data_IF_937034010788
#
_entry.id   IF_937034010788
#
_cell.length_a   1.000
_cell.length_b   1.000
_cell.length_c   1.000
_cell.angle_alpha   90.00
_cell.angle_beta   90.00
_cell.angle_gamma   90.00
#
_symmetry.space_group_name_H-M   'P 1'
#
loop_
_entity.id
_entity.type
_entity.pdbx_description
1 polymer ?
#
# COMPACT_ATOMS: atom_id res chain seq x y z
N UNK A 1 -33.10 30.88 4.67
CA UNK A 1 -32.92 29.70 4.22
C UNK A 1 -31.46 29.34 4.28
N UNK A 2 -31.30 28.00 5.03
CA UNK A 2 -29.47 27.18 5.63
C UNK A 2 -29.76 26.77 3.69
N UNK A 3 -28.74 27.44 3.11
CA UNK A 3 -27.52 26.87 2.05
C UNK A 3 -27.38 25.47 2.45
N UNK A 4 -27.61 24.03 2.90
CA UNK A 4 -27.30 23.36 3.14
C UNK A 4 -26.55 22.21 2.13
N UNK A 5 -25.32 22.21 2.26
CA UNK A 5 -23.99 22.13 1.31
C UNK A 5 -24.44 20.29 1.28
N UNK A 6 -25.14 20.31 -0.05
CA UNK A 6 -25.43 18.83 -0.15
C UNK A 6 -24.07 18.08 -0.80
N UNK A 7 -23.16 17.75 0.24
CA UNK A 7 -21.73 16.75 -0.22
C UNK A 7 -22.45 15.19 -0.83
N UNK A 8 -21.99 15.32 -2.37
CA UNK A 8 -22.43 14.28 -3.09
C UNK A 8 -21.13 13.15 -2.19
N UNK A 9 -21.44 11.72 -1.83
CA UNK A 9 -20.81 10.60 -1.59
C UNK A 9 -20.36 9.23 -2.30
N UNK A 10 -19.70 9.01 -3.00
CA UNK A 10 -19.49 8.33 -3.50
C UNK A 10 -18.95 6.99 -2.80
N UNK A 11 -19.18 6.26 -2.30
CA UNK A 11 -18.70 4.83 -1.76
C UNK A 11 -18.12 3.88 -2.69
N UNK A 12 -16.91 3.30 -2.30
CA UNK A 12 -16.42 2.12 -3.79
C UNK A 12 -15.68 1.09 -2.69
N UNK A 13 -16.23 -0.20 -3.69
CA UNK A 13 -15.54 -1.40 -2.51
C UNK A 13 -13.88 -1.47 -2.92
N UNK A 14 -13.02 -1.12 -2.07
CA UNK A 14 -11.68 -1.57 -2.36
C UNK A 14 -11.39 -2.86 -2.70
N UNK A 15 -10.92 -3.37 -4.12
CA UNK A 15 -10.87 -4.60 -4.41
C UNK A 15 -9.38 -5.15 -3.92
N UNK A 16 -8.65 -4.58 -3.85
CA UNK A 16 -6.87 -4.86 -3.32
C UNK A 16 -6.25 -3.89 -2.56
N UNK A 17 -6.86 -3.38 -1.47
CA UNK A 17 -6.30 -2.81 -0.44
C UNK A 17 -6.24 -4.06 0.92
N UNK A 18 -5.23 -4.13 1.00
CA UNK A 18 -5.08 -4.57 2.58
C UNK A 18 -5.67 -4.11 3.87
N UNK A 19 -5.89 -2.87 3.49
CA UNK A 19 -6.07 -1.38 4.73
C UNK A 19 -7.26 -1.28 5.13
N UNK A 20 -7.95 -1.54 3.66
CA UNK A 20 -9.37 -0.33 3.74
C UNK A 20 -10.07 -1.36 3.09
N UNK A 21 -11.32 -1.73 3.18
CA UNK A 21 -12.64 -2.42 2.78
C UNK A 21 -13.09 -1.30 1.99
N UNK A 22 -13.38 0.09 2.07
CA UNK A 22 -14.08 0.51 1.33
C UNK A 22 -13.10 1.67 1.39
N UNK A 23 -13.55 2.88 0.18
CA UNK A 23 -12.57 3.83 -0.18
C UNK A 23 -13.82 4.77 -0.35
N UNK A 24 -14.34 6.20 0.46
CA UNK A 24 -15.15 7.35 0.44
C UNK A 24 -14.66 8.66 -0.49
N UNK A 25 -15.27 9.14 -1.16
CA UNK A 25 -14.97 10.22 -2.21
C UNK A 25 -16.25 11.72 -1.96
N UNK A 26 -15.39 12.44 -1.77
CA UNK A 26 -16.35 13.31 -1.52
C UNK A 26 -16.54 15.18 -2.73
N UNK A 27 -17.34 14.49 -3.35
CA UNK A 27 -17.45 16.21 -4.21
C UNK A 27 -18.41 17.30 -3.80
N UNK A 28 -16.85 18.22 -3.83
CA UNK A 28 -17.32 19.67 -3.09
C UNK A 28 -17.65 20.39 -4.95
N UNK A 29 -18.67 21.12 -3.81
CA UNK A 29 -19.60 22.01 -5.30
C UNK A 29 -18.89 22.94 -6.14
N UNK A 30 -17.72 23.57 -5.00
CA UNK A 30 -16.85 24.61 -5.42
C UNK A 30 -15.75 24.74 -6.83
N UNK A 31 -15.84 23.26 -6.91
CA UNK A 31 -14.95 23.07 -7.96
C UNK A 31 -15.18 22.92 -9.00
N UNK A 32 -15.81 22.82 -9.55
CA UNK A 32 -16.74 22.89 -11.16
C UNK A 32 -18.40 23.47 -11.40
N UNK A 33 -18.16 24.01 -12.29
CA UNK A 33 -18.98 24.99 -13.33
C UNK A 33 -20.06 23.99 -14.03
N UNK A 34 -19.73 22.68 -14.17
CA UNK A 34 -20.57 21.66 -14.53
C UNK A 34 -20.44 20.54 -13.15
N UNK A 35 -21.86 19.99 -13.41
CA UNK A 35 -21.87 18.77 -12.46
C UNK A 35 -21.32 17.74 -13.28
N UNK A 36 -20.52 16.90 -12.88
CA UNK A 36 -20.07 15.49 -13.77
C UNK A 36 -21.26 14.41 -13.05
N UNK A 37 -21.41 13.75 -14.00
CA UNK A 37 -22.29 12.66 -14.12
C UNK A 37 -21.73 11.46 -13.30
N UNK A 38 -22.51 10.76 -12.96
CA UNK A 38 -22.40 9.48 -11.95
C UNK A 38 -21.23 8.96 -12.13
N UNK A 39 -20.99 8.54 -13.97
CA UNK A 39 -19.96 7.99 -14.60
C UNK A 39 -19.02 8.37 -14.74
N UNK A 40 -18.76 10.14 -14.78
CA UNK A 40 -17.62 10.23 -14.58
C UNK A 40 -16.65 10.56 -13.68
N UNK A 41 -18.10 10.34 -12.73
CA UNK A 41 -17.23 10.48 -10.85
C UNK A 41 -17.11 8.92 -10.66
N UNK A 42 -17.61 7.62 -10.93
CA UNK A 42 -17.00 6.44 -11.25
C UNK A 42 -15.60 6.10 -12.04
N UNK A 43 -15.65 6.65 -12.80
CA UNK A 43 -13.98 6.55 -13.78
C UNK A 43 -12.83 7.22 -12.88
N UNK A 44 -13.57 8.57 -12.51
CA UNK A 44 -12.31 9.15 -11.85
C UNK A 44 -11.92 8.94 -9.93
N UNK A 45 -12.82 7.59 -9.56
CA UNK A 45 -12.64 7.57 -7.98
C UNK A 45 -11.55 6.05 -8.55
N UNK A 46 -11.84 5.15 -9.98
CA UNK A 46 -11.20 4.40 -10.33
C UNK A 46 -9.96 4.68 -10.18
N UNK A 47 -9.68 5.92 -11.65
CA UNK A 47 -8.74 6.23 -11.55
C UNK A 47 -7.40 6.87 -10.40
N UNK A 48 -8.04 7.23 -9.58
CA UNK A 48 -6.97 7.66 -7.99
C UNK A 48 -7.02 6.46 -7.17
N UNK A 49 -8.13 5.43 -7.27
CA UNK A 49 -7.41 3.79 -7.05
C UNK A 49 -6.66 3.16 -7.26
N UNK A 50 -6.43 3.41 -8.75
CA UNK A 50 -5.15 3.09 -9.68
C UNK A 50 -3.45 3.28 -9.17
N UNK A 51 -4.07 5.12 -9.26
CA UNK A 51 -2.71 5.76 -9.08
C UNK A 51 -2.23 5.19 -7.95
N UNK A 52 -2.94 5.14 -6.95
CA UNK A 52 -2.72 5.03 -5.51
C UNK A 52 -2.04 3.25 -5.07
N UNK A 53 -3.23 2.49 -5.23
CA UNK A 53 -2.14 0.96 -5.82
C UNK A 53 -0.92 0.78 -6.56
N UNK A 54 -0.72 1.90 -7.18
CA UNK A 54 0.71 1.19 -7.57
C UNK A 54 1.42 2.07 -6.65
N UNK A 55 1.30 2.98 -6.00
CA UNK A 55 2.20 3.60 -4.86
C UNK A 55 2.28 2.63 -3.55
N UNK A 56 1.30 1.96 -3.36
CA UNK A 56 1.36 0.83 -2.18
C UNK A 56 1.68 -0.34 -2.60
N UNK A 57 2.35 -0.74 -3.48
CA UNK A 57 3.43 -2.01 -3.96
C UNK A 57 4.65 -1.66 -3.09
N UNK A 58 4.86 -1.37 -1.84
CA UNK A 58 5.94 -1.64 -1.21
C UNK A 58 6.56 -2.68 -1.82
N UNK A 59 7.89 -2.73 -2.03
CA UNK A 59 8.64 -3.64 -3.06
C UNK A 59 8.63 -5.14 -1.82
N UNK A 60 7.76 -5.88 -1.51
CA UNK A 60 8.03 -7.43 -1.47
C UNK A 60 9.84 -8.09 -1.28
N UNK A 61 10.10 -7.75 -2.78
CA UNK A 61 11.53 -7.95 -2.83
C UNK A 61 12.27 -7.87 -2.68
N UNK A 62 12.23 -6.25 -1.76
CA UNK A 62 13.26 -5.77 -0.45
C UNK A 62 13.23 -6.50 0.54
N UNK A 63 12.29 -7.00 1.25
CA UNK A 63 12.23 -8.29 2.63
C UNK A 63 12.85 -9.50 2.44
N UNK A 64 12.36 -10.44 1.07
CA UNK A 64 12.85 -11.40 0.78
C UNK A 64 14.40 -11.10 0.66
N UNK A 65 15.41 -10.78 -0.07
CA UNK A 65 16.35 -10.16 0.12
C UNK A 65 17.35 -10.24 1.41
N UNK A 66 16.46 -9.05 2.11
CA UNK A 66 17.08 -8.72 3.48
C UNK A 66 17.11 -10.35 4.60
N UNK A 67 16.46 -10.99 4.29
CA UNK A 67 15.98 -12.20 5.10
C UNK A 67 16.96 -13.42 4.55
N UNK A 68 17.47 -13.42 3.14
CA UNK A 68 18.67 -14.57 2.82
C UNK A 68 20.05 -13.66 2.80
N UNK A 69 19.92 -12.57 2.99
CA UNK A 69 21.24 -12.03 3.57
C UNK A 69 21.29 -12.03 4.97
N UNK A 70 20.02 -12.00 6.19
CA UNK A 70 20.40 -12.36 7.30
C UNK A 70 21.02 -14.07 7.56
N UNK A 71 20.21 -15.15 6.80
CA UNK A 71 20.31 -16.36 6.70
C UNK A 71 22.02 -16.75 6.61
N UNK A 72 22.42 -15.98 5.27
CA UNK A 72 23.41 -16.22 5.36
C UNK A 72 24.66 -15.64 6.12
N UNK A 73 24.32 -14.25 6.62
CA UNK A 73 25.34 -14.37 7.65
C UNK A 73 25.41 -15.21 9.46
N UNK A 74 23.88 -15.75 9.50
CA UNK A 74 23.96 -16.68 10.12
C UNK A 74 24.44 -17.88 10.22
N UNK A 75 24.38 -18.46 9.08
CA UNK A 75 25.41 -19.98 8.25
C UNK A 75 26.88 -19.63 8.49
N UNK A 76 27.61 -17.94 8.00
CA UNK A 76 28.99 -18.22 7.90
C UNK A 76 29.34 -17.85 9.32
N UNK A 77 28.53 -17.10 10.74
CA UNK A 77 29.11 -16.73 12.09
C UNK A 77 28.99 -18.46 12.54
N UNK A 78 28.20 -19.37 12.41
CA UNK A 78 28.10 -20.57 12.86
C UNK A 78 29.31 -21.49 12.63
N UNK A 79 29.48 -21.58 10.60
CA UNK A 79 30.82 -21.97 10.65
C UNK A 79 31.64 -21.73 11.39
N UNK A 80 32.23 -19.99 11.12
CA UNK A 80 33.56 -19.51 11.93
C UNK A 80 33.21 -20.00 13.56
N UNK A 81 32.42 -19.76 14.05
CA UNK A 81 32.29 -20.05 15.22
C UNK A 81 32.70 -21.92 15.61
N UNK A 82 32.15 -22.53 14.67
CA UNK A 82 32.66 -23.90 14.66
C UNK A 82 33.64 -24.25 14.24
N UNK A 83 34.67 -23.55 13.68
CA UNK A 83 35.76 -23.82 13.48
C UNK A 83 36.50 -23.19 14.67
N UNK A 84 36.63 -22.45 15.33
CA UNK A 84 37.68 -22.14 16.53
C UNK A 84 37.13 -23.00 17.66
N UNK A 85 35.79 -23.49 17.71
CA UNK A 85 35.78 -24.39 18.76
C UNK A 85 36.09 -25.73 18.88
N UNK A 86 36.60 -25.89 17.67
CA UNK A 86 37.28 -27.16 16.76
C UNK A 86 38.86 -27.67 17.07
N UNK A 87 39.59 -25.72 16.78
CA UNK A 87 41.10 -25.48 16.58
C UNK A 87 41.15 -25.06 18.17
N UNK A 88 40.04 -25.02 19.63
CA UNK A 88 40.31 -24.87 20.86
C UNK A 88 40.03 -26.06 21.51
N UNK A 89 39.18 -27.05 20.78
CA UNK A 89 38.67 -28.28 21.65
C UNK A 89 40.13 -29.68 21.08
N UNK A 90 40.96 -29.37 20.39
CA UNK A 90 42.21 -30.13 20.27
C UNK A 90 43.22 -29.63 20.90
#
# INVERSE_FOLDING_TARGET
MMKGCQKKMIVMPTRDSSLFETAYFVVREEAETRRPSAREMELEAMRILEENALAGRAPTYARRHLYLAFLYGLFLGALVLAVVLLLHGT
#
